data_IF_550023460429
#
_entry.id   IF_550023460429
#
_cell.length_a   1.000
_cell.length_b   1.000
_cell.length_c   1.000
_cell.angle_alpha   90.00
_cell.angle_beta   90.00
_cell.angle_gamma   90.00
#
_symmetry.space_group_name_H-M   'P 1'
#
loop_
_entity.id
_entity.type
_entity.pdbx_description
1 polymer ?
#
# COMPACT_ATOMS: atom_id res chain seq x y z
N UNK A 1 3.63 -10.76 -14.85
CA UNK A 1 4.26 -11.41 -13.74
C UNK A 1 6.17 -9.91 -13.66
N UNK A 2 5.81 -9.76 -12.82
CA UNK A 2 7.15 -8.23 -12.83
C UNK A 2 8.50 -8.98 -11.86
N UNK A 3 9.51 -9.69 -12.18
CA UNK A 3 10.67 -9.60 -11.63
C UNK A 3 11.67 -8.69 -11.10
N UNK A 4 11.71 -8.17 -10.24
CA UNK A 4 12.51 -7.20 -9.43
C UNK A 4 14.04 -8.10 -9.51
N UNK A 5 15.23 -8.01 -10.06
CA UNK A 5 16.46 -8.79 -9.75
C UNK A 5 17.25 -7.51 -9.31
N UNK A 6 17.95 -7.83 -8.12
CA UNK A 6 19.03 -7.14 -7.82
C UNK A 6 20.11 -7.64 -8.20
N UNK A 7 21.19 -7.19 -8.42
CA UNK A 7 22.58 -7.61 -8.83
C UNK A 7 23.58 -7.19 -8.00
N UNK A 8 24.29 -7.76 -7.37
CA UNK A 8 25.66 -7.26 -6.74
C UNK A 8 26.72 -7.00 -7.70
N UNK A 9 26.84 -5.64 -7.76
CA UNK A 9 27.88 -5.29 -8.95
C UNK A 9 29.53 -5.30 -8.13
N UNK A 10 29.91 -5.84 -6.86
CA UNK A 10 31.05 -5.73 -6.17
C UNK A 10 32.26 -6.30 -7.34
N UNK A 11 32.40 -5.59 -8.43
CA UNK A 11 33.89 -6.32 -9.05
C UNK A 11 35.17 -6.07 -8.20
N UNK A 12 35.31 -7.61 -8.06
CA UNK A 12 36.34 -7.69 -6.78
C UNK A 12 36.87 -6.65 -5.49
N UNK A 13 36.35 -8.39 -4.94
CA UNK A 13 36.65 -7.70 -3.32
C UNK A 13 38.13 -7.30 -3.48
N UNK A 14 37.57 -5.89 -2.94
CA UNK A 14 38.88 -5.05 -2.10
C UNK A 14 38.69 -5.49 -0.89
N UNK A 15 40.30 -6.64 -0.85
CA UNK A 15 40.27 -6.97 0.52
C UNK A 15 40.79 -5.96 1.94
N UNK A 16 39.25 -5.79 2.24
CA UNK A 16 39.45 -5.47 3.77
C UNK A 16 39.94 -6.07 4.86
N UNK A 17 40.92 -5.68 5.45
CA UNK A 17 41.62 -6.70 6.56
C UNK A 17 40.06 -7.35 7.75
N UNK A 18 39.12 -7.14 7.29
CA UNK A 18 37.58 -8.58 7.75
C UNK A 18 37.10 -8.72 7.06
N UNK A 19 37.03 -8.90 5.70
CA UNK A 19 36.01 -9.73 4.75
C UNK A 19 34.88 -9.30 4.66
N UNK A 20 34.39 -7.85 5.06
CA UNK A 20 33.05 -7.02 4.84
C UNK A 20 32.52 -6.89 3.61
N UNK A 21 32.05 -7.64 3.13
CA UNK A 21 31.07 -6.87 2.45
C UNK A 21 30.11 -5.69 2.72
N UNK A 22 30.01 -4.65 1.73
CA UNK A 22 29.34 -3.31 2.11
C UNK A 22 28.31 -3.04 1.05
N UNK A 23 27.40 -2.84 1.22
CA UNK A 23 25.99 -2.50 0.33
C UNK A 23 26.63 -1.17 0.35
N UNK A 24 27.01 -0.14 -1.19
CA UNK A 24 27.36 1.16 -1.27
C UNK A 24 25.98 1.57 -1.87
N UNK A 25 25.04 0.85 -2.77
CA UNK A 25 24.06 1.11 -3.15
C UNK A 25 23.02 0.43 -3.84
N UNK A 26 21.77 0.84 -4.09
CA UNK A 26 20.87 -0.46 -4.68
C UNK A 26 20.05 -0.01 -6.10
N UNK A 27 19.69 -0.95 -6.99
CA UNK A 27 18.65 -0.51 -7.48
C UNK A 27 17.94 -1.60 -8.24
N UNK A 28 16.74 -1.63 -8.76
CA UNK A 28 15.77 -2.59 -9.39
C UNK A 28 15.40 -2.40 -11.04
N UNK A 29 14.98 -3.02 -11.45
CA UNK A 29 14.21 -2.61 -12.68
C UNK A 29 13.55 -3.92 -12.66
N UNK A 30 12.12 -3.94 -13.48
CA UNK A 30 11.80 -4.83 -14.12
C UNK A 30 11.79 -5.56 -15.46
N UNK A 31 11.89 -6.90 -15.63
CA UNK A 31 12.35 -7.77 -16.47
C UNK A 31 11.26 -7.44 -17.66
N UNK A 32 9.80 -7.35 -17.62
CA UNK A 32 9.05 -7.29 -18.49
C UNK A 32 8.06 -5.93 -18.03
N UNK A 33 7.95 -4.97 -19.10
CA UNK A 33 7.10 -3.47 -19.50
C UNK A 33 6.14 -3.89 -18.96
N UNK A 34 5.24 -2.50 -18.91
CA UNK A 34 3.62 -2.84 -18.51
C UNK A 34 2.74 -3.17 -19.68
N UNK A 35 3.25 -3.67 -21.01
CA UNK A 35 2.83 -3.95 -22.35
C UNK A 35 3.41 -5.75 -22.58
N UNK A 36 4.19 -6.20 -21.09
CA UNK A 36 4.20 -7.76 -20.83
C UNK A 36 5.61 -7.82 -22.27
N UNK A 37 6.56 -6.52 -22.39
CA UNK A 37 7.84 -6.50 -23.59
C UNK A 37 8.77 -6.98 -22.51
N UNK A 38 9.70 -8.24 -22.72
CA UNK A 38 10.78 -8.00 -21.77
C UNK A 38 12.26 -7.04 -22.31
N UNK A 39 12.31 -6.02 -21.59
CA UNK A 39 13.36 -5.15 -21.49
C UNK A 39 14.45 -5.62 -22.11
N UNK A 40 14.87 -4.64 -23.27
CA UNK A 40 16.35 -5.05 -24.09
C UNK A 40 17.00 -3.96 -24.46
N UNK A 41 18.62 -3.82 -24.82
CA UNK A 41 19.38 -2.88 -25.40
C UNK A 41 20.10 -2.15 -23.81
N UNK A 42 20.24 -1.26 -24.25
CA UNK A 42 21.26 -0.74 -22.92
C UNK A 42 20.23 0.39 -21.63
N UNK A 43 20.66 0.05 -20.67
CA UNK A 43 19.79 0.95 -19.19
C UNK A 43 20.73 1.93 -18.94
N UNK A 44 20.42 3.08 -18.31
CA UNK A 44 21.20 3.52 -17.32
C UNK A 44 20.21 4.41 -16.21
N UNK A 45 20.51 3.30 -15.10
CA UNK A 45 19.79 3.52 -13.79
C UNK A 45 20.51 3.98 -12.76
N UNK A 46 19.46 4.93 -11.71
CA UNK A 46 19.55 5.67 -10.70
C UNK A 46 19.96 4.50 -9.36
N UNK A 47 21.01 5.29 -8.90
CA UNK A 47 21.40 4.17 -7.87
C UNK A 47 21.02 4.47 -6.38
N UNK A 48 20.23 4.15 -5.43
CA UNK A 48 19.66 4.40 -4.29
C UNK A 48 20.61 4.36 -3.25
N UNK A 49 20.90 5.22 -1.95
CA UNK A 49 22.13 4.77 -0.88
C UNK A 49 20.88 3.47 0.12
N UNK A 50 21.75 2.83 0.56
CA UNK A 50 21.45 2.06 1.65
C UNK A 50 20.04 2.55 2.95
N UNK A 51 19.56 1.95 3.45
CA UNK A 51 19.46 0.33 3.26
C UNK A 51 18.63 -0.32 1.78
N UNK A 52 18.79 -1.30 1.63
CA UNK A 52 17.95 -1.74 0.37
C UNK A 52 16.64 -2.11 0.98
N UNK A 53 15.45 -1.79 -0.04
CA UNK A 53 14.43 -1.99 0.09
C UNK A 53 13.67 -2.42 -0.86
N UNK A 54 13.57 -3.91 -1.45
CA UNK A 54 13.57 -4.44 -2.21
C UNK A 54 11.77 -4.11 -2.78
N UNK A 55 11.17 -3.84 -2.44
CA UNK A 55 9.83 -3.52 -2.22
C UNK A 55 9.35 -3.19 -3.50
N UNK A 56 8.55 -3.84 -4.18
CA UNK A 56 7.85 -3.75 -5.05
C UNK A 56 7.59 -2.61 -6.02
N UNK A 57 8.27 -1.36 -5.45
CA UNK A 57 8.61 -0.11 -6.80
C UNK A 57 9.91 -0.01 -7.03
N UNK A 58 10.28 -0.07 -8.14
CA UNK A 58 11.77 0.20 -8.87
C UNK A 58 11.95 1.44 -8.49
N UNK A 59 12.70 1.59 -8.24
CA UNK A 59 14.05 2.76 -8.82
C UNK A 59 13.65 3.87 -9.44
N UNK A 60 13.49 3.47 -11.19
CA UNK A 60 12.79 4.11 -11.55
C UNK A 60 11.29 4.49 -11.92
N UNK A 61 11.06 4.42 -10.56
CA UNK A 61 9.41 4.80 -10.43
C UNK A 61 9.45 5.89 -9.15
N UNK A 62 10.66 6.49 -9.10
CA UNK A 62 10.80 7.15 -7.92
C UNK A 62 10.55 8.64 -8.28
N UNK A 63 9.95 9.78 -7.41
CA UNK A 63 9.10 11.06 -8.30
C UNK A 63 10.33 11.94 -7.95
N UNK A 64 11.17 12.20 -7.30
CA UNK A 64 12.48 12.83 -6.73
C UNK A 64 14.11 11.89 -6.79
N UNK A 65 14.86 12.14 -7.23
CA UNK A 65 15.72 11.66 -7.33
C UNK A 65 17.08 12.11 -6.69
N UNK A 66 16.90 13.14 -5.36
CA UNK A 66 17.65 13.38 -4.99
C UNK A 66 18.85 13.21 -3.81
N UNK A 67 18.66 11.66 -3.40
CA UNK A 67 19.41 10.64 -2.98
C UNK A 67 20.07 9.86 -3.86
N UNK A 68 20.62 10.37 -4.89
CA UNK A 68 21.61 9.74 -5.37
C UNK A 68 22.98 9.20 -5.46
N UNK A 69 23.25 8.07 -5.33
CA UNK A 69 25.03 7.16 -5.40
C UNK A 69 25.36 7.17 -6.49
N UNK A 70 24.59 7.90 -7.45
CA UNK A 70 25.25 7.64 -9.12
C UNK A 70 24.58 6.88 -9.90
N UNK A 71 24.69 6.24 -11.18
CA UNK A 71 24.58 5.56 -12.47
C UNK A 71 24.88 4.44 -12.57
N UNK A 72 24.19 3.20 -12.57
CA UNK A 72 24.75 2.10 -13.27
C UNK A 72 24.23 1.96 -14.88
N UNK A 73 25.15 1.58 -15.79
CA UNK A 73 24.89 1.66 -17.17
C UNK A 73 25.03 0.18 -17.22
N UNK A 74 24.27 -0.90 -17.68
CA UNK A 74 23.85 -2.33 -18.19
C UNK A 74 23.92 -2.50 -19.66
N UNK A 75 23.71 -3.51 -19.91
CA UNK A 75 23.29 -3.89 -21.38
C UNK A 75 22.33 -5.55 -21.53
N UNK A 76 21.10 -5.13 -21.96
CA UNK A 76 20.43 -6.66 -21.56
C UNK A 76 20.43 -7.14 -22.72
N UNK A 77 20.46 -8.47 -23.39
CA UNK A 77 20.45 -9.48 -24.46
C UNK A 77 19.54 -8.12 -25.56
N UNK A 78 20.11 -8.02 -26.87
CA UNK A 78 19.21 -7.21 -27.90
C UNK A 78 19.13 -8.58 -28.88
N UNK A 79 17.65 -8.41 -28.87
CA UNK A 79 17.39 -9.89 -30.00
C UNK A 79 15.69 -9.25 -30.46
N UNK A 80 15.06 -10.59 -31.06
CA UNK A 80 13.77 -10.36 -31.67
C UNK A 80 12.91 -9.56 -30.10
N UNK A 81 11.70 -8.74 -30.05
CA UNK A 81 10.77 -8.21 -28.69
C UNK A 81 10.30 -9.47 -28.39
N UNK A 82 10.83 -9.97 -27.20
CA UNK A 82 10.02 -11.06 -26.56
C UNK A 82 8.72 -10.29 -25.72
N UNK A 83 7.60 -11.13 -25.87
CA UNK A 83 6.44 -11.11 -25.06
C UNK A 83 5.99 -11.79 -24.37
N UNK A 84 5.78 -11.74 -23.11
CA UNK A 84 5.29 -12.58 -22.46
C UNK A 84 4.28 -13.72 -22.50
N UNK A 85 4.49 -14.93 -22.60
CA UNK A 85 4.01 -16.06 -23.06
C UNK A 85 2.19 -15.99 -22.01
N UNK A 86 1.04 -15.50 -22.70
CA UNK A 86 -0.01 -15.88 -22.53
C UNK A 86 -1.14 -17.02 -22.81
N UNK A 87 -0.21 -17.69 -23.09
CA UNK A 87 -0.86 -18.44 -24.28
C UNK A 87 -1.39 -19.62 -23.41
N UNK A 88 -2.47 -20.50 -23.73
CA UNK A 88 -3.20 -21.38 -23.40
C UNK A 88 -2.68 -22.50 -23.64
N UNK A 89 -1.40 -23.12 -22.66
CA UNK A 89 -0.83 -24.15 -22.74
C UNK A 89 -1.78 -25.04 -22.11
N UNK A 90 -2.05 -26.56 -22.92
CA UNK A 90 -2.51 -27.70 -22.49
C UNK A 90 -2.23 -28.11 -21.22
N UNK A 91 -2.68 -28.12 -19.84
CA UNK A 91 -2.46 -28.41 -19.04
C UNK A 91 -3.28 -29.29 -18.13
N UNK A 92 -4.15 -29.94 -18.93
CA UNK A 92 -5.05 -30.43 -18.26
C UNK A 92 -4.23 -32.23 -18.12
N UNK A 93 -3.33 -32.71 -18.22
CA UNK A 93 -2.73 -33.36 -17.72
C UNK A 93 -1.95 -33.10 -16.11
N UNK A 94 -1.48 -32.27 -15.69
CA UNK A 94 -1.33 -31.65 -14.44
C UNK A 94 -1.71 -30.85 -13.73
N UNK A 95 -3.33 -30.71 -14.48
CA UNK A 95 -3.96 -30.17 -13.55
C UNK A 95 -4.93 -31.50 -12.90
N UNK A 96 -4.97 -32.98 -13.41
CA UNK A 96 -5.75 -34.18 -13.58
C UNK A 96 -4.49 -34.89 -12.58
N UNK A 97 -3.29 -34.61 -12.25
CA UNK A 97 -2.81 -35.61 -11.78
C UNK A 97 -2.89 -35.52 -10.52
N UNK A 98 -3.33 -36.70 -9.95
CA UNK A 98 -3.51 -36.87 -8.63
C UNK A 98 -2.39 -37.28 -7.77
N UNK A 99 -1.35 -37.07 -7.28
CA UNK A 99 -0.14 -37.48 -6.52
C UNK A 99 -1.44 -37.99 -4.64
N UNK A 100 -0.59 -39.44 -5.18
CA UNK A 100 -1.02 -40.22 -3.94
C UNK A 100 -0.67 -39.53 -2.31
N UNK A 101 -1.40 -39.23 -1.69
CA UNK A 101 -1.22 -38.80 -0.34
C UNK A 101 -1.57 -39.33 0.61
N UNK A 102 -0.46 -39.89 1.19
CA UNK A 102 -0.27 -41.47 2.19
C UNK A 102 -1.55 -40.70 3.70
N UNK A 103 -2.09 -41.04 4.50
CA UNK A 103 -2.79 -40.91 5.35
C UNK A 103 -2.31 -39.71 6.32
N UNK A 104 -0.64 -40.18 6.71
CA UNK A 104 -0.33 -39.35 7.94
C UNK A 104 0.21 -37.89 6.91
N UNK A 105 0.39 -37.72 5.82
CA UNK A 105 0.51 -36.47 4.96
C UNK A 105 -0.54 -35.51 4.41
N UNK A 106 -1.77 -36.41 4.40
CA UNK A 106 -2.96 -35.40 4.53
C UNK A 106 -3.52 -35.64 5.91
N UNK A 107 -3.03 -35.71 7.31
CA UNK A 107 -3.26 -35.37 8.31
C UNK A 107 -2.31 -34.11 8.83
N UNK A 108 -1.05 -34.02 8.42
CA UNK A 108 -0.06 -32.94 8.60
C UNK A 108 -0.85 -31.73 7.66
N UNK A 109 -0.78 -32.08 6.18
CA UNK A 109 -1.82 -31.10 5.52
C UNK A 109 -3.24 -30.21 6.63
N UNK A 110 -4.31 -31.12 6.82
CA UNK A 110 -5.30 -30.54 7.67
C UNK A 110 -4.69 -29.87 8.62
N UNK A 111 -3.60 -29.99 9.57
CA UNK A 111 -3.22 -29.64 10.65
C UNK A 111 -2.37 -28.36 10.28
N UNK A 112 -1.82 -28.37 9.22
CA UNK A 112 -0.93 -26.77 8.87
C UNK A 112 -2.35 -26.06 8.45
N UNK A 113 -2.95 -26.61 7.84
CA UNK A 113 -4.47 -25.44 7.37
C UNK A 113 -5.01 -24.51 8.29
N UNK A 114 -5.17 -25.45 9.71
CA UNK A 114 -6.22 -25.36 11.03
C UNK A 114 -5.14 -24.16 11.46
N UNK A 115 -3.88 -24.98 11.69
CA UNK A 115 -2.91 -24.26 13.09
C UNK A 115 -2.42 -22.84 12.32
N UNK A 116 -1.49 -23.27 11.46
CA UNK A 116 -0.61 -21.92 10.59
C UNK A 116 -1.19 -20.81 10.59
N UNK A 117 0.09 -20.05 11.28
CA UNK A 117 0.12 -18.88 11.34
C UNK A 117 0.25 -17.59 10.33
N UNK A 118 -1.07 -17.37 9.13
CA UNK A 118 -0.90 -16.79 7.84
C UNK A 118 -0.08 -15.90 7.96
N UNK A 119 0.23 -15.32 8.80
CA UNK A 119 1.57 -13.94 8.63
C UNK A 119 2.74 -14.62 9.10
N UNK A 120 3.00 -16.03 9.11
CA UNK A 120 4.42 -16.33 8.96
C UNK A 120 4.52 -17.17 7.42
N UNK A 121 5.96 -17.41 7.11
CA UNK A 121 6.61 -18.06 5.65
C UNK A 121 6.38 -19.74 6.10
N UNK A 122 5.78 -20.37 5.54
CA UNK A 122 5.96 -21.89 5.71
C UNK A 122 7.43 -22.28 5.53
N UNK A 123 7.80 -23.11 5.97
CA UNK A 123 8.90 -24.44 5.78
C UNK A 123 9.05 -24.97 4.61
N UNK A 124 10.20 -25.11 3.59
CA UNK A 124 10.47 -25.55 2.91
C UNK A 124 9.79 -26.75 2.33
N UNK A 125 10.03 -27.65 3.38
CA UNK A 125 9.04 -29.11 2.92
C UNK A 125 7.53 -28.97 2.56
N UNK A 126 7.03 -27.98 3.83
CA UNK A 126 5.70 -27.70 4.12
C UNK A 126 5.25 -27.07 2.88
N UNK A 127 6.14 -26.28 2.22
CA UNK A 127 5.68 -25.91 0.86
C UNK A 127 5.74 -26.67 -0.34
N UNK A 128 6.46 -27.82 -0.57
CA UNK A 128 6.51 -28.83 -1.42
C UNK A 128 5.41 -29.54 -0.92
N UNK A 129 4.85 -29.93 0.33
CA UNK A 129 3.48 -31.17 1.00
C UNK A 129 2.55 -29.86 0.37
N UNK A 130 1.74 -29.32 0.15
CA UNK A 130 0.92 -28.27 0.29
C UNK A 130 0.91 -28.24 -1.77
N UNK A 131 1.61 -28.14 -1.68
CA UNK A 131 1.85 -27.90 -3.31
C UNK A 131 1.49 -29.28 -3.80
N UNK A 132 1.99 -30.07 -3.71
CA UNK A 132 1.88 -31.59 -3.59
C UNK A 132 0.41 -31.90 -3.48
N UNK A 133 -0.01 -31.72 -2.32
CA UNK A 133 -1.64 -31.89 -1.85
C UNK A 133 -2.66 -31.20 -2.29
N UNK A 134 -2.25 -29.63 -3.38
CA UNK A 134 -2.98 -29.34 -3.80
C UNK A 134 -4.60 -29.80 -4.65
N UNK A 135 -4.78 -30.71 -4.61
CA UNK A 135 -6.20 -31.40 -5.22
C UNK A 135 -6.60 -32.20 -3.92
N UNK A 136 -5.83 -32.07 -2.84
CA UNK A 136 -6.63 -32.33 -1.48
C UNK A 136 -7.16 -31.63 -1.22
N UNK A 137 -6.52 -30.15 -1.07
CA UNK A 137 -7.21 -28.76 -0.43
C UNK A 137 -8.44 -28.36 -1.45
N UNK A 138 -8.29 -28.75 -2.52
CA UNK A 138 -9.07 -28.06 -3.52
C UNK A 138 -10.50 -28.92 -3.52
N UNK A 139 -10.60 -29.91 -2.80
CA UNK A 139 -12.08 -30.86 -2.47
C UNK A 139 -12.83 -30.11 -1.88
N UNK A 140 -13.98 -30.34 -2.16
CA UNK A 140 -15.12 -28.93 -1.99
C UNK A 140 -15.42 -28.96 -0.82
N UNK A 141 -15.14 -29.85 0.33
CA UNK A 141 -15.02 -30.17 1.82
C UNK A 141 -13.98 -29.39 2.40
N UNK A 142 -13.40 -29.63 2.23
CA UNK A 142 -11.87 -29.12 2.94
C UNK A 142 -12.03 -27.38 1.98
N UNK A 143 -12.42 -27.11 0.96
CA UNK A 143 -12.12 -25.94 0.31
C UNK A 143 -13.17 -25.03 1.19
N UNK A 144 -14.28 -25.69 1.34
CA UNK A 144 -15.09 -24.63 2.26
C UNK A 144 -15.04 -24.08 3.50
N UNK A 145 -14.50 -25.67 3.71
CA UNK A 145 -14.47 -25.14 5.69
C UNK A 145 -12.73 -24.48 5.87
N UNK A 146 -11.92 -24.36 5.08
CA UNK A 146 -11.02 -23.56 5.21
C UNK A 146 -10.26 -22.63 4.04
N UNK A 147 -11.60 -21.42 3.49
CA UNK A 147 -11.29 -20.92 2.45
C UNK A 147 -9.68 -19.94 2.75
N UNK A 148 -9.37 -19.48 3.86
CA UNK A 148 -8.15 -18.83 4.56
C UNK A 148 -6.79 -19.30 4.10
N UNK A 149 -6.82 -21.43 3.96
CA UNK A 149 -5.72 -21.96 3.36
C UNK A 149 -5.28 -21.44 2.18
N UNK A 150 -5.84 -20.70 0.84
CA UNK A 150 -5.72 -19.92 -0.06
C UNK A 150 -4.12 -19.02 -0.23
N UNK A 151 -3.69 -18.89 1.54
CA UNK A 151 -2.52 -17.96 1.68
C UNK A 151 -1.37 -19.24 1.80
N UNK A 152 -1.47 -20.57 2.21
CA UNK A 152 -0.39 -21.67 1.79
C UNK A 152 -0.10 -22.03 0.53
N UNK A 153 -1.34 -22.31 0.12
CA UNK A 153 -1.36 -22.46 -1.54
C UNK A 153 -0.78 -21.60 -2.12
N UNK A 154 -0.69 -20.67 -2.15
CA UNK A 154 -0.01 -19.10 -2.78
C UNK A 154 1.29 -18.55 -2.58
N UNK A 155 2.08 -19.65 -1.05
CA UNK A 155 3.35 -19.60 -0.58
C UNK A 155 4.06 -20.49 -1.24
N UNK A 156 3.02 -21.71 -1.45
CA UNK A 156 3.69 -23.16 -2.13
C UNK A 156 3.87 -23.19 -3.22
N UNK A 157 3.57 -22.39 -4.54
CA UNK A 157 3.77 -22.30 -5.62
C UNK A 157 5.27 -21.89 -6.13
N UNK A 158 5.89 -23.29 -6.89
CA UNK A 158 7.19 -22.69 -7.46
C UNK A 158 7.41 -22.31 -8.85
N UNK A 159 7.31 -21.00 -8.20
CA UNK A 159 7.65 -19.91 -9.40
C UNK A 159 8.63 -19.69 -10.27
N UNK A 160 9.43 -20.40 -10.01
CA UNK A 160 10.78 -20.74 -11.57
C UNK A 160 9.79 -21.99 -12.28
N UNK A 161 8.87 -22.50 -12.42
CA UNK A 161 8.15 -23.38 -13.59
C UNK A 161 7.35 -23.17 -14.02
N UNK A 162 7.33 -22.66 -15.00
CA UNK A 162 6.21 -22.24 -15.69
C UNK A 162 5.10 -22.73 -15.93
N UNK A 163 4.87 -24.05 -16.61
CA UNK A 163 3.73 -25.36 -16.19
C UNK A 163 3.74 -25.23 -15.11
N UNK A 164 3.94 -24.73 -13.39
CA UNK A 164 3.38 -24.79 -12.37
C UNK A 164 2.36 -23.53 -11.89
N UNK A 165 2.88 -22.76 -12.67
CA UNK A 165 2.22 -21.40 -12.64
C UNK A 165 1.17 -20.99 -13.41
N UNK A 166 0.86 -21.98 -14.57
CA UNK A 166 -0.23 -21.83 -15.32
C UNK A 166 -0.95 -22.99 -14.44
N UNK A 167 -0.76 -23.81 -14.40
CA UNK A 167 -1.56 -24.85 -13.08
C UNK A 167 -2.65 -23.87 -11.95
N UNK A 168 -1.27 -23.36 -11.27
CA UNK A 168 -1.97 -21.98 -10.32
C UNK A 168 -2.83 -20.97 -10.81
N UNK A 169 -2.84 -20.27 -11.93
CA UNK A 169 -3.57 -19.75 -12.74
C UNK A 169 -5.01 -19.85 -12.49
N UNK A 170 -5.13 -21.66 -12.64
CA UNK A 170 -6.53 -22.00 -12.88
C UNK A 170 -6.93 -22.23 -11.61
N UNK A 171 -5.91 -22.54 -10.23
CA UNK A 171 -6.66 -23.38 -9.70
C UNK A 171 -7.32 -22.31 -8.68
N UNK A 172 -6.69 -20.77 -8.58
CA UNK A 172 -6.98 -19.63 -7.91
C UNK A 172 -8.42 -19.17 -8.67
N UNK A 173 -8.36 -19.46 -9.54
CA UNK A 173 -10.14 -19.01 -10.48
C UNK A 173 -11.09 -19.92 -9.49
N UNK A 174 -10.80 -21.23 -9.32
CA UNK A 174 -11.90 -21.98 -8.46
C UNK A 174 -12.07 -21.46 -7.15
N UNK A 175 -11.25 -20.72 -6.66
CA UNK A 175 -11.05 -20.55 -5.43
C UNK A 175 -12.14 -19.69 -4.73
N UNK A 176 -13.04 -20.51 -3.48
CA UNK A 176 -14.03 -19.56 -2.90
C UNK A 176 -13.61 -18.17 -2.00
N UNK A 177 -14.82 -17.01 -2.50
CA UNK A 177 -14.06 -15.56 -2.14
C UNK A 177 -13.65 -15.79 -0.36
N UNK A 178 -12.60 -14.95 -0.03
CA UNK A 178 -12.02 -14.78 1.42
C UNK A 178 -12.80 -13.53 1.68
N UNK A 179 -12.37 -13.45 3.04
CA UNK A 179 -12.64 -12.55 4.15
C UNK A 179 -11.69 -11.25 3.83
N UNK A 180 -12.16 -10.07 3.92
CA UNK A 180 -10.78 -8.86 3.41
C UNK A 180 -9.87 -8.50 4.36
N UNK A 181 -9.94 -9.08 5.24
CA UNK A 181 -8.69 -9.61 6.36
C UNK A 181 -7.47 -10.53 5.82
N UNK A 182 -8.05 -11.44 4.74
CA UNK A 182 -7.42 -12.71 3.97
C UNK A 182 -7.14 -11.97 3.05
N UNK A 183 -7.67 -10.89 2.31
CA UNK A 183 -7.51 -10.33 0.86
C UNK A 183 -6.09 -9.28 1.06
N UNK A 184 -6.64 -8.56 2.09
CA UNK A 184 -5.47 -7.63 2.86
C UNK A 184 -3.86 -8.69 2.69
N UNK A 185 -4.18 -9.31 3.27
CA UNK A 185 -2.65 -10.57 3.64
C UNK A 185 -1.99 -10.80 2.05
N UNK A 186 -3.11 -11.17 0.78
CA UNK A 186 -2.75 -11.40 -0.08
C UNK A 186 -1.94 -10.32 -0.79
N UNK A 187 -2.11 -8.94 -0.48
CA UNK A 187 -2.13 -8.03 -1.08
C UNK A 187 -0.26 -7.44 -0.73
N UNK A 188 -0.05 -8.38 0.21
CA UNK A 188 1.33 -8.35 1.22
C UNK A 188 2.64 -8.28 0.26
N UNK A 189 3.88 -7.85 0.04
CA UNK A 189 4.85 -8.18 -1.23
C UNK A 189 5.35 -9.59 -1.59
N UNK A 190 5.12 -9.78 -0.77
CA UNK A 190 5.60 -11.66 -0.69
C UNK A 190 4.54 -12.42 -1.57
N UNK A 191 3.67 -11.63 -2.06
CA UNK A 191 2.51 -12.54 -3.18
C UNK A 191 2.46 -11.18 -3.98
N UNK A 192 3.54 -11.64 -5.03
CA UNK A 192 3.74 -10.16 -6.39
C UNK A 192 3.08 -10.95 -7.55
N UNK A 193 2.76 -11.84 -7.65
CA UNK A 193 1.81 -12.76 -8.85
C UNK A 193 0.49 -11.68 -8.97
N UNK A 194 0.03 -11.18 -9.90
CA UNK A 194 -0.98 -10.67 -10.31
C UNK A 194 -2.00 -11.32 -10.32
N UNK A 195 -2.67 -12.65 -10.83
CA UNK A 195 -3.30 -13.16 -10.48
C UNK A 195 -3.83 -13.16 -8.71
N UNK A 196 -2.76 -13.47 -8.16
CA UNK A 196 -2.78 -13.78 -6.91
C UNK A 196 -3.54 -11.68 -6.39
N UNK A 197 -3.09 -10.97 -6.36
CA UNK A 197 -3.14 -9.75 -6.64
C UNK A 197 -4.88 -9.34 -6.89
N UNK A 198 -4.71 -9.43 -8.45
CA UNK A 198 -6.45 -9.31 -8.96
C UNK A 198 -7.27 -10.57 -8.12
N UNK A 199 -7.12 -11.91 -7.69
CA UNK A 199 -8.49 -12.35 -7.20
C UNK A 199 -8.31 -11.85 -5.54
N UNK A 200 -6.99 -11.42 -4.87
CA UNK A 200 -7.44 -10.35 -3.19
C UNK A 200 -8.20 -9.43 -3.98
N UNK A 201 -8.27 -8.18 -4.76
CA UNK A 201 -9.10 -7.06 -5.22
C UNK A 201 -10.80 -7.78 -5.31
N UNK A 202 -10.63 -9.13 -6.54
CA UNK A 202 -11.83 -9.38 -6.37
C UNK A 202 -13.04 -9.99 -4.89
N UNK A 203 -12.12 -10.23 -4.20
CA UNK A 203 -12.62 -10.59 -2.51
C UNK A 203 -13.20 -9.06 -1.87
N UNK A 204 -12.26 -7.96 -1.99
CA UNK A 204 -12.14 -6.84 -1.79
C UNK A 204 -13.24 -5.99 -2.23
N UNK A 205 -14.19 -6.56 -3.36
CA UNK A 205 -15.28 -5.64 -4.30
C UNK A 205 -16.34 -5.94 -3.56
N UNK A 206 -16.42 -6.77 -2.42
CA UNK A 206 -17.59 -7.31 -1.34
C UNK A 206 -17.83 -6.94 -0.29
N UNK A 207 -16.42 -5.92 0.07
CA UNK A 207 -16.31 -5.75 1.53
C UNK A 207 -17.33 -4.57 1.13
N UNK A 208 -17.71 -4.37 2.61
CA UNK A 208 -18.99 -3.28 3.14
C UNK A 208 -17.49 -1.85 2.94
N UNK A 209 -18.41 -0.61 2.79
CA UNK A 209 -17.34 0.69 3.21
C UNK A 209 -17.07 0.65 4.49
N UNK A 210 -17.61 0.27 5.94
CA UNK A 210 -17.56 0.80 7.37
C UNK A 210 -15.49 -0.75 7.22
N UNK A 211 -15.97 -2.16 6.83
CA UNK A 211 -14.87 -2.52 7.12
C UNK A 211 -13.65 -2.21 5.95
N UNK A 212 -14.04 -1.64 4.86
CA UNK A 212 -12.77 -1.04 3.99
C UNK A 212 -11.99 0.13 4.91
N UNK A 213 -13.06 0.89 5.63
CA UNK A 213 -12.56 2.58 5.92
C UNK A 213 -11.57 1.71 7.24
N UNK A 214 -11.57 0.65 7.75
CA UNK A 214 -10.79 0.43 8.65
C UNK A 214 -9.24 -0.20 8.31
N UNK A 215 -9.72 -1.09 6.85
CA UNK A 215 -8.07 -1.33 6.32
C UNK A 215 -7.41 -0.22 5.49
N UNK A 216 -8.45 0.70 5.10
CA UNK A 216 -7.90 1.29 4.04
C UNK A 216 -6.53 2.14 3.77
N UNK A 217 -5.84 2.21 5.23
CA UNK A 217 -4.70 2.87 5.44
C UNK A 217 -3.64 1.30 4.64
N UNK A 218 -3.92 0.18 5.56
CA UNK A 218 -3.47 -0.84 5.11
C UNK A 218 -3.45 -1.01 3.25
N UNK A 219 -4.25 -1.18 2.57
CA UNK A 219 -4.43 -0.80 1.25
C UNK A 219 -4.23 -0.01 0.53
N UNK A 220 -3.57 1.39 1.31
CA UNK A 220 -2.80 2.40 0.42
C UNK A 220 -1.25 1.87 0.86
N UNK A 221 -0.96 1.25 1.74
CA UNK A 221 0.35 0.84 1.65
C UNK A 221 0.81 -0.07 0.69
N UNK A 222 -0.48 -1.05 0.72
CA UNK A 222 -0.16 -1.94 -0.37
C UNK A 222 -0.07 -1.86 -2.12
N UNK A 223 -0.39 -0.47 -1.85
CA UNK A 223 -0.43 0.43 -3.20
C UNK A 223 1.21 0.34 -3.52
N UNK A 224 2.06 0.41 -2.59
CA UNK A 224 3.57 0.55 -3.03
C UNK A 224 4.08 -0.76 -2.94
N UNK A 225 3.27 -1.88 -3.06
CA UNK A 225 3.64 -3.50 -3.83
C UNK A 225 3.48 -3.82 -5.11
N UNK A 226 2.62 -2.84 -5.98
CA UNK A 226 1.58 -2.91 -6.75
C UNK A 226 3.23 -2.60 -8.37
N UNK A 227 3.70 -3.63 -9.18
CA UNK A 227 4.17 -3.34 -9.98
C UNK A 227 3.99 -2.06 -11.04
N UNK A 228 2.68 -1.50 -11.08
CA UNK A 228 2.59 -0.53 -11.74
C UNK A 228 1.54 0.36 -11.43
N UNK A 229 1.25 1.68 -11.60
CA UNK A 229 0.64 2.50 -10.98
C UNK A 229 -1.36 2.74 -11.41
N UNK A 230 -1.23 2.14 -12.45
CA UNK A 230 -2.86 1.08 -13.06
C UNK A 230 -2.87 -0.32 -12.24
N UNK A 231 -2.70 -0.32 -11.47
CA UNK A 231 -3.12 -1.78 -10.87
C UNK A 231 -4.38 -1.91 -10.74
N UNK A 232 -4.97 -3.27 -10.76
CA UNK A 232 -6.47 -4.00 -9.95
C UNK A 232 -6.66 -3.06 -9.12
N UNK A 233 -5.66 -2.76 -7.51
CA UNK A 233 -6.08 -2.34 -6.54
C UNK A 233 -6.22 -1.02 -6.56
N UNK A 234 -5.28 -0.15 -7.63
CA UNK A 234 -6.31 1.03 -7.34
C UNK A 234 -6.82 1.49 -7.96
N UNK A 235 -7.09 0.86 -9.11
CA UNK A 235 -8.69 1.12 -9.67
C UNK A 235 -9.44 0.83 -9.47
N UNK A 236 -9.78 -0.42 -8.03
CA UNK A 236 -10.23 -0.57 -7.16
C UNK A 236 -10.79 0.39 -6.04
N UNK A 237 -9.58 0.89 -5.77
CA UNK A 237 -9.50 2.29 -5.09
C UNK A 237 -10.04 3.70 -5.11
N UNK A 238 -9.53 3.74 -6.41
CA UNK A 238 -10.45 4.99 -6.80
C UNK A 238 -11.85 4.64 -7.34
N UNK A 239 -12.43 3.71 -7.56
CA UNK A 239 -13.95 3.37 -8.05
C UNK A 239 -14.52 3.68 -6.27
N UNK A 240 -13.67 3.00 -5.15
CA UNK A 240 -14.85 2.81 -4.35
C UNK A 240 -14.71 4.67 -3.78
N UNK A 241 -13.80 5.13 -3.79
CA UNK A 241 -13.58 6.41 -3.33
C UNK A 241 -14.35 7.40 -4.26
N UNK A 242 -15.08 6.93 -5.47
CA UNK A 242 -15.57 8.18 -6.12
C UNK A 242 -16.96 8.01 -6.11
N UNK A 243 -17.39 6.26 -5.84
CA UNK A 243 -18.79 6.12 -5.20
C UNK A 243 -18.94 6.55 -4.15
N UNK A 244 -17.58 6.86 -2.81
CA UNK A 244 -18.15 6.48 -1.38
C UNK A 244 -17.54 8.13 -1.28
N UNK A 245 -17.91 9.33 -2.08
CA UNK A 245 -16.73 10.24 -2.04
C UNK A 245 -17.13 11.20 -0.62
N UNK A 246 -17.62 11.21 0.43
CA UNK A 246 -17.86 11.82 1.38
C UNK A 246 -16.80 11.14 2.86
N UNK A 247 -16.69 9.54 2.71
CA UNK A 247 -15.74 8.86 3.79
C UNK A 247 -14.99 8.16 2.43
N UNK A 248 -14.73 7.22 2.06
CA UNK A 248 -14.05 6.64 1.66
C UNK A 248 -13.27 7.89 0.77
N UNK A 249 -13.88 8.29 0.09
CA UNK A 249 -12.95 9.31 -1.44
C UNK A 249 -12.13 10.04 -0.41
N UNK A 250 -12.83 11.03 1.02
CA UNK A 250 -11.82 11.51 1.95
C UNK A 250 -10.90 11.02 2.44
N UNK A 251 -11.22 9.94 3.06
CA UNK A 251 -9.91 8.81 3.62
C UNK A 251 -8.87 8.77 2.30
N UNK A 252 -8.90 8.22 1.04
CA UNK A 252 -8.19 8.41 0.00
C UNK A 252 -7.45 9.01 -0.31
N UNK A 253 -8.06 10.27 -0.05
CA UNK A 253 -7.13 11.89 -0.75
C UNK A 253 -6.14 11.85 0.30
N UNK A 254 -6.39 12.10 1.72
CA UNK A 254 -5.62 12.48 3.08
C UNK A 254 -4.76 11.00 2.61
N UNK A 255 -5.00 9.94 2.92
CA UNK A 255 -3.55 9.30 2.72
C UNK A 255 -2.66 9.00 2.31
N UNK A 256 -3.59 9.59 0.50
CA UNK A 256 -2.55 9.50 -0.42
C UNK A 256 -1.30 10.84 -0.47
N UNK A 257 -2.69 12.10 0.34
CA UNK A 257 -1.63 13.43 -0.32
C UNK A 257 -0.67 13.48 1.34
N UNK A 258 -0.51 13.26 2.14
CA UNK A 258 -0.01 12.33 3.23
C UNK A 258 1.97 11.86 2.61
N UNK A 259 1.68 11.72 1.80
CA UNK A 259 2.66 10.32 1.73
C UNK A 259 3.57 11.14 0.07
N UNK A 260 3.03 12.23 -0.33
CA UNK A 260 3.51 12.37 -1.43
C UNK A 260 5.38 13.50 -1.37
N UNK A 261 5.33 13.56 -0.21
CA UNK A 261 6.48 13.85 -0.13
C UNK A 261 7.83 12.90 0.52
N UNK A 262 6.89 11.46 0.44
CA UNK A 262 8.33 10.50 -0.10
C UNK A 262 8.89 10.37 -1.47
N UNK A 263 10.21 10.25 -1.70
CA UNK A 263 10.33 10.15 -3.04
C UNK A 263 9.55 8.94 -3.87
N UNK A 264 10.06 7.68 -2.97
CA UNK A 264 9.89 6.49 -3.36
C UNK A 264 7.74 6.29 -4.04
N UNK A 265 7.24 6.96 -3.18
CA UNK A 265 5.45 6.54 -3.63
C UNK A 265 5.27 7.81 -4.42
N UNK A 266 6.32 8.93 -4.39
CA UNK A 266 5.50 10.59 -5.02
C UNK A 266 4.95 10.36 -6.24
N UNK A 267 5.56 9.95 -7.22
CA UNK A 267 4.70 9.42 -8.53
C UNK A 267 3.84 9.17 -8.80
N UNK A 268 3.87 7.48 -8.31
CA UNK A 268 2.57 6.68 -8.61
C UNK A 268 1.71 7.56 -7.39
N UNK A 269 1.37 7.95 -6.44
CA UNK A 269 1.05 8.38 -5.36
C UNK A 269 -0.09 9.86 -6.23
N UNK A 270 1.16 10.42 -6.71
CA UNK A 270 1.05 12.03 -7.59
C UNK A 270 -0.11 11.39 -8.75
N UNK A 271 0.08 10.58 -9.55
CA UNK A 271 -0.74 10.35 -10.15
C UNK A 271 -1.98 9.32 -10.22
N UNK A 272 -2.04 8.73 -9.23
CA UNK A 272 -3.59 8.43 -8.75
C UNK A 272 -4.31 9.67 -7.79
N UNK A 273 -3.70 10.55 -7.29
CA UNK A 273 -4.36 11.96 -6.93
C UNK A 273 -4.92 12.62 -7.87
N UNK A 274 -3.89 12.97 -8.71
CA UNK A 274 -4.20 13.52 -9.98
C UNK A 274 -5.50 12.81 -11.07
N UNK A 275 -5.73 11.83 -11.15
CA UNK A 275 -6.91 11.11 -11.49
C UNK A 275 -8.22 11.20 -10.78
N UNK A 276 -7.87 10.42 -9.36
CA UNK A 276 -9.35 11.36 -8.56
C UNK A 276 -9.55 12.20 -8.69
N UNK A 277 -8.94 13.54 -8.52
CA UNK A 277 -9.17 14.89 -7.85
C UNK A 277 -9.66 15.51 -9.72
N UNK A 278 -9.04 14.27 -11.09
CA UNK A 278 -9.91 15.28 -11.97
C UNK A 278 -11.43 14.96 -12.20
N UNK A 279 -12.00 13.62 -11.52
CA UNK A 279 -13.18 12.99 -12.17
C UNK A 279 -13.76 13.28 -9.84
N UNK A 280 -13.60 13.99 -9.36
CA UNK A 280 -14.43 13.90 -7.84
C UNK A 280 -15.42 15.02 -7.69
N UNK A 281 -15.93 15.50 -8.62
CA UNK A 281 -16.30 16.52 -8.61
C UNK A 281 -16.59 17.66 -7.80
N UNK A 282 -17.65 18.06 -7.26
CA UNK A 282 -17.94 18.85 -6.34
C UNK A 282 -16.98 18.76 -4.92
N UNK A 283 -16.60 17.54 -4.74
CA UNK A 283 -15.77 17.09 -3.26
C UNK A 283 -14.42 17.71 -3.52
N UNK A 284 -13.95 18.26 -4.50
CA UNK A 284 -12.72 18.77 -5.31
C UNK A 284 -12.47 20.09 -3.89
N UNK A 285 -13.81 20.88 -4.06
CA UNK A 285 -13.78 22.09 -3.53
C UNK A 285 -13.96 21.84 -1.86
N UNK A 286 -14.49 20.95 -1.66
CA UNK A 286 -14.37 20.60 0.09
C UNK A 286 -12.97 20.47 0.57
N UNK A 287 -12.24 19.61 -0.48
CA UNK A 287 -10.61 19.40 0.01
C UNK A 287 -10.27 20.32 -0.03
N UNK A 288 -10.30 20.84 -0.84
CA UNK A 288 -9.90 22.68 -0.86
C UNK A 288 -9.48 23.36 -0.26
N UNK A 289 -10.89 23.47 -0.01
CA UNK A 289 -10.96 24.01 1.64
C UNK A 289 -10.27 23.39 3.19
N UNK A 290 -10.42 21.89 3.25
CA UNK A 290 -9.85 21.50 4.20
C UNK A 290 -8.71 21.50 4.09
N UNK A 291 -7.81 21.68 2.94
CA UNK A 291 -6.40 22.11 2.53
C UNK A 291 -5.57 23.58 2.91
N UNK A 292 -6.51 24.42 2.53
CA UNK A 292 -6.20 25.81 2.93
C UNK A 292 -6.39 26.08 4.33
N UNK A 293 -7.38 25.20 4.98
CA UNK A 293 -7.15 25.41 6.70
C UNK A 293 -5.90 25.00 7.04
N UNK A 294 -5.68 23.37 6.68
CA UNK A 294 -4.43 22.83 6.92
C UNK A 294 -2.71 23.76 6.47
N UNK A 295 -3.11 24.84 5.23
CA UNK A 295 -1.56 25.59 5.15
C UNK A 295 -1.93 26.49 6.37
N UNK A 296 -2.71 27.26 6.31
CA UNK A 296 -2.99 28.58 7.06
C UNK A 296 -2.57 28.13 8.77
N UNK A 297 -3.17 27.04 9.06
CA UNK A 297 -2.43 26.63 10.72
C UNK A 297 -1.25 26.11 10.72
N UNK A 298 -0.62 25.77 9.40
CA UNK A 298 0.75 25.28 9.13
C UNK A 298 1.67 26.81 8.87
N UNK A 299 1.02 27.49 8.64
CA UNK A 299 2.12 28.63 7.98
C UNK A 299 1.89 29.48 9.60
N UNK A 300 0.73 29.98 10.25
CA UNK A 300 0.57 30.73 11.56
C UNK A 300 1.67 29.68 12.82
N UNK A 301 1.23 28.62 12.77
CA UNK A 301 2.17 27.50 13.50
C UNK A 301 3.69 27.65 13.45
N UNK A 302 4.46 28.28 12.29
CA UNK A 302 5.36 27.85 11.70
C UNK A 302 6.24 29.38 12.23
N UNK A 303 5.14 30.44 12.22
CA UNK A 303 5.68 32.24 12.39
C UNK A 303 6.12 32.34 13.65
N UNK A 304 4.69 31.78 14.71
CA UNK A 304 5.11 32.22 15.98
C UNK A 304 4.75 31.21 17.09
N UNK A 305 4.70 29.81 17.11
CA UNK A 305 4.55 29.06 17.69
C UNK A 305 5.22 29.21 18.96
N UNK A 306 6.36 29.89 18.97
CA UNK A 306 7.21 30.20 20.12
C UNK A 306 6.38 31.20 20.98
N UNK A 307 5.67 32.51 20.53
CA UNK A 307 5.55 33.75 21.25
C UNK A 307 3.96 33.46 21.78
N UNK A 308 2.93 32.66 21.05
CA UNK A 308 1.75 32.45 21.38
C UNK A 308 1.52 32.02 23.13
N UNK A 309 2.27 31.14 23.41
CA UNK A 309 2.01 30.63 24.57
C UNK A 309 1.95 31.98 25.80
N UNK A 310 3.13 33.11 25.53
CA UNK A 310 3.06 34.17 26.40
C UNK A 310 2.02 35.02 25.78
N UNK A 311 1.46 34.75 24.58
CA UNK A 311 0.80 36.15 24.05
C UNK A 311 -0.52 35.83 23.69
N UNK A 312 -1.30 35.08 24.31
CA UNK A 312 -3.17 34.41 23.51
C UNK A 312 -3.62 35.51 22.98
N UNK A 313 -3.53 36.89 23.32
CA UNK A 313 -4.01 37.92 22.23
C UNK A 313 -3.68 37.57 21.16
N UNK A 314 -2.46 37.55 20.63
CA UNK A 314 -2.18 37.64 19.38
C UNK A 314 -2.39 36.25 19.04
N UNK A 315 -2.54 34.76 19.38
CA UNK A 315 -3.27 33.77 18.75
C UNK A 315 -4.88 34.00 18.69
N UNK A 316 -5.34 34.28 19.23
CA UNK A 316 -6.64 34.95 19.19
C UNK A 316 -7.04 35.59 18.05
N UNK A 317 -6.55 36.56 17.84
CA UNK A 317 -6.20 37.46 16.46
C UNK A 317 -6.19 37.05 15.62
N UNK A 318 -4.95 35.67 15.43
CA UNK A 318 -4.67 35.31 13.98
C UNK A 318 -5.63 34.08 13.88
N UNK A 319 -6.21 33.42 14.64
CA UNK A 319 -7.16 32.78 14.47
C UNK A 319 -8.45 33.24 13.88
N UNK A 320 -9.01 34.29 14.42
CA UNK A 320 -10.45 35.03 14.01
C UNK A 320 -10.09 35.56 12.66
N UNK A 321 -8.94 35.54 11.80
CA UNK A 321 -8.68 36.31 10.51
C UNK A 321 -8.77 34.88 9.39
N UNK A 322 -8.78 33.74 10.09
CA UNK A 322 -8.82 32.75 9.40
C UNK A 322 -10.63 32.37 8.72
N UNK A 323 -10.51 33.11 7.94
CA UNK A 323 -12.24 32.84 6.71
C UNK A 323 -12.25 31.86 6.84
N UNK A 324 -13.39 30.79 6.49
CA UNK A 324 -13.67 29.57 6.52
C UNK A 324 -15.00 29.73 5.51
N UNK A 325 -15.36 28.59 4.82
CA UNK A 325 -16.60 28.55 4.81
C UNK A 325 -17.68 28.06 5.02
N UNK A 326 -19.03 28.04 4.63
CA UNK A 326 -19.95 28.37 5.95
C UNK A 326 -19.73 26.70 6.48
N UNK A 327 -19.82 25.92 5.82
CA UNK A 327 -19.32 24.80 6.40
C UNK A 327 -18.08 23.71 6.32
N UNK A 328 -17.00 23.35 6.98
CA UNK A 328 -16.18 22.59 6.60
C UNK A 328 -16.02 21.31 7.25
N UNK A 329 -16.03 20.29 6.72
CA UNK A 329 -15.68 19.23 7.18
C UNK A 329 -14.67 18.39 8.16
N UNK A 330 -14.37 18.20 9.22
CA UNK A 330 -13.15 17.64 9.86
C UNK A 330 -11.66 15.88 8.39
N UNK A 331 -10.96 16.70 8.25
CA UNK A 331 -9.96 15.98 7.01
C UNK A 331 -10.77 14.65 7.61
N UNK A 332 -10.37 14.01 8.91
CA UNK A 332 -9.86 12.39 8.93
C UNK A 332 -11.50 12.25 9.72
N UNK A 333 -12.43 12.83 9.88
CA UNK A 333 -13.66 12.60 10.00
C UNK A 333 -14.87 13.36 9.82
N UNK A 334 -15.22 12.06 8.62
CA UNK A 334 -16.11 13.07 7.91
C UNK A 334 -17.69 13.32 8.27
N UNK A 335 -18.17 12.51 9.37
CA UNK A 335 -18.97 12.57 9.99
C UNK A 335 -19.27 14.05 10.72
N UNK A 336 -18.31 14.45 11.01
CA UNK A 336 -17.98 16.20 12.02
C UNK A 336 -17.83 17.10 10.81
N UNK A 337 -18.42 17.90 11.33
CA UNK A 337 -18.45 19.43 10.61
C UNK A 337 -18.61 20.41 11.09
N UNK A 338 -17.81 21.88 10.88
CA UNK A 338 -17.99 22.41 11.88
C UNK A 338 -17.85 23.87 10.76
N UNK A 339 -18.49 25.09 11.52
CA UNK A 339 -18.86 26.12 10.75
C UNK A 339 -17.83 27.90 11.23
N UNK A 340 -17.03 27.33 12.23
CA UNK A 340 -16.27 28.53 12.81
C UNK A 340 -15.32 27.94 13.84
N UNK A 341 -13.93 28.54 13.90
CA UNK A 341 -13.17 28.16 14.90
C UNK A 341 -13.82 29.03 16.38
N UNK A 342 -13.63 28.67 17.30
CA UNK A 342 -14.15 29.35 18.45
C UNK A 342 -12.48 29.94 18.97
N UNK A 343 -12.13 30.68 18.87
CA UNK A 343 -10.20 31.25 19.21
C UNK A 343 -10.13 31.24 20.33
N UNK A 344 -11.27 31.99 21.12
CA UNK A 344 -10.95 31.98 22.71
C UNK A 344 -11.28 30.67 23.40
N UNK A 345 -11.86 29.62 23.00
CA UNK A 345 -11.50 28.82 23.68
C UNK A 345 -10.26 27.49 23.17
N UNK A 346 -9.32 28.59 22.06
CA UNK A 346 -8.00 27.54 21.44
C UNK A 346 -7.08 28.06 22.12
N UNK A 347 -5.92 27.40 22.28
CA UNK A 347 -4.59 27.15 23.13
C UNK A 347 -3.29 26.51 22.55
N UNK A 348 -2.25 27.16 23.04
CA UNK A 348 -0.88 26.29 22.84
C UNK A 348 -1.21 25.37 24.01
N UNK A 349 -1.11 24.10 23.87
CA UNK A 349 -0.84 23.24 25.18
C UNK A 349 0.55 23.01 25.21
N UNK A 350 0.96 22.45 26.74
CA UNK A 350 2.33 22.72 27.24
C UNK A 350 3.18 21.05 26.99
N UNK A 351 3.95 21.32 26.18
CA UNK A 351 4.57 20.11 25.73
C UNK A 351 5.76 20.38 24.38
N UNK A 352 6.83 20.15 24.46
CA UNK A 352 8.20 20.15 23.60
C UNK A 352 7.62 20.92 22.15
N UNK A 353 6.88 20.09 22.05
CA UNK A 353 5.86 20.59 20.23
C UNK A 353 4.55 21.44 20.63
N UNK A 354 4.77 22.31 21.66
CA UNK A 354 3.55 22.81 21.67
C UNK A 354 2.59 22.96 20.71
N UNK A 355 1.58 22.41 20.50
CA UNK A 355 0.55 21.58 19.53
C UNK A 355 -0.39 22.96 19.83
N UNK A 356 -1.31 23.36 19.13
CA UNK A 356 -2.45 24.10 18.96
C UNK A 356 -3.37 23.53 19.23
N UNK A 357 -4.41 23.33 20.70
CA UNK A 357 -5.29 22.88 20.65
C UNK A 357 -6.47 24.20 20.16
N UNK A 358 -7.72 23.07 19.20
CA UNK A 358 -8.30 24.01 18.38
C UNK A 358 -9.57 23.77 18.74
N UNK A 359 -10.41 24.19 19.29
CA UNK A 359 -11.63 24.60 19.30
C UNK A 359 -12.72 24.88 18.18
N UNK A 360 -13.91 24.38 17.65
CA UNK A 360 -14.48 24.50 16.74
C UNK A 360 -15.71 23.95 16.93
N UNK A 361 -16.65 25.06 16.23
CA UNK A 361 -18.17 25.18 16.65
C UNK A 361 -18.89 24.33 15.48
N UNK A 362 -19.14 23.08 16.04
CA UNK A 362 -20.16 22.35 15.46
C UNK A 362 -21.32 23.05 14.46
N UNK A 363 -21.21 22.20 13.46
CA UNK A 363 -22.44 22.35 12.45
C UNK A 363 -24.11 21.84 12.96
N UNK A 364 -23.88 21.18 14.11
CA UNK A 364 -25.37 20.57 14.69
C UNK A 364 -25.29 21.24 15.33
N UNK A 365 -26.32 22.51 15.84
CA UNK A 365 -26.20 23.55 16.99
C UNK A 365 -26.61 22.59 18.50
N UNK A 366 -27.41 21.71 18.24
CA UNK A 366 -27.31 20.68 19.35
C UNK A 366 -25.81 19.71 19.99
N UNK A 367 -25.25 19.88 18.62
CA UNK A 367 -24.19 18.97 18.96
C UNK A 367 -22.74 19.64 19.55
N UNK A 368 -22.10 18.88 20.45
CA UNK A 368 -20.28 19.22 21.33
C UNK A 368 -19.79 20.27 20.42
N UNK A 369 -19.34 21.04 20.70
CA UNK A 369 -17.88 21.59 20.20
C UNK A 369 -16.87 20.11 19.96
N UNK A 370 -16.38 21.03 18.76
CA UNK A 370 -15.32 19.91 17.93
C UNK A 370 -13.78 19.99 18.29
N UNK A 371 -13.21 19.49 19.40
CA UNK A 371 -11.78 19.54 19.38
C UNK A 371 -10.99 19.07 18.81
N UNK A 372 -9.46 19.81 18.43
CA UNK A 372 -8.51 18.94 17.66
C UNK A 372 -6.92 19.31 18.00
N UNK A 373 -6.41 18.33 17.99
CA UNK A 373 -4.96 18.99 18.15
C UNK A 373 -4.04 19.10 16.76
N UNK A 374 -4.12 20.00 17.27
CA UNK A 374 -3.08 20.23 15.56
C UNK A 374 -1.61 20.18 16.33
N UNK A 375 -0.52 19.79 15.53
CA UNK A 375 0.63 18.81 15.77
C UNK A 375 1.53 19.52 14.48
N UNK A 376 2.71 19.94 14.31
CA UNK A 376 3.72 19.83 13.31
C UNK A 376 4.77 19.30 13.77
N UNK A 377 5.66 18.86 12.93
CA UNK A 377 7.00 17.67 12.93
C UNK A 377 7.46 16.58 13.54
N UNK A 378 5.84 16.39 14.08
CA UNK A 378 5.60 14.80 14.72
C UNK A 378 5.33 14.04 13.78
N UNK A 379 5.85 12.70 13.63
CA UNK A 379 5.29 12.08 13.04
C UNK A 379 4.03 11.27 13.45
N UNK A 380 3.03 10.93 13.03
CA UNK A 380 1.33 10.27 13.78
C UNK A 380 1.38 9.25 13.03
N UNK A 381 2.38 8.66 12.63
CA UNK A 381 1.99 7.44 11.49
C UNK A 381 1.54 6.38 12.62
N UNK A 382 2.95 6.77 13.27
CA UNK A 382 2.18 5.45 14.65
C UNK A 382 1.33 5.38 15.42
N UNK A 383 0.99 6.62 15.75
CA UNK A 383 -0.51 6.82 16.69
C UNK A 383 -1.54 6.51 15.90
N UNK A 384 -1.52 6.28 14.81
CA UNK A 384 -2.87 6.53 13.82
C UNK A 384 -2.82 5.07 13.51
N UNK A 385 -1.87 4.00 13.30
CA UNK A 385 -2.01 2.53 13.46
C UNK A 385 -2.62 2.17 14.75
N UNK A 386 -2.07 2.62 15.96
CA UNK A 386 -2.26 2.25 17.52
C UNK A 386 -3.83 2.52 17.68
N UNK A 387 -4.28 3.85 17.12
CA UNK A 387 -6.01 4.23 17.54
C UNK A 387 -6.99 3.64 16.11
N UNK A 388 -6.38 2.76 15.58
CA UNK A 388 -7.09 2.14 14.45
C UNK A 388 -7.59 0.87 15.02
N UNK A 389 -6.96 0.14 16.19
CA UNK A 389 -7.41 -1.11 16.73
C UNK A 389 -8.58 -1.10 17.91
#
# INVERSE_FOLDING_TARGET
MFCSCGMDLSPNSISSENNTTTIIGWTDIYLFDYRKLMISGNYSQAIMLPPVIPIGIPVTEFGNLNQLNGKIQFKLPTGPTIQFDNSTVDITKELNEKCELNEEEQKKINTLIVTTNLLKEIEKEDKELIWRGRQFILNEETLHLHPSSIVLLCQSVPWDKPKEVKVFEQLIQKWPKVSHIIALRLLHFSFANSFIRQYAVNCLVECNDEHLSTIMMQLIQSLKFEATPLSDLAIFLIHRALNKRSTIGRIFFWLIKSELHIPETQRRFALLLEAFLMVCGAQRTVIKNQLDLCKKLTSLYTQQNQTWKNDINQLTKELNNIILPQITYVPFKSSLKFTKIVAENCKVLDSLRKPLFLTFKNEDPEGDPIYIIFKKDDDLRQDMTSCSY
#
